data_IF_211461201913
#
_entry.id   IF_211461201913
#
_cell.length_a   1.000
_cell.length_b   1.000
_cell.length_c   1.000
_cell.angle_alpha   90.00
_cell.angle_beta   90.00
_cell.angle_gamma   90.00
#
_symmetry.space_group_name_H-M   'P 1'
#
loop_
_entity.id
_entity.type
_entity.pdbx_description
1 polymer ?
#
# COMPACT_ATOMS: atom_id res chain seq x y z
N UNK A 1 6.40 -41.24 4.43
CA UNK A 1 5.41 -39.68 4.69
C UNK A 1 5.33 -38.69 3.75
N UNK A 2 4.44 -37.73 3.81
CA UNK A 2 4.67 -36.92 2.37
C UNK A 2 5.09 -35.89 2.30
N UNK A 3 6.01 -35.57 1.32
CA UNK A 3 6.94 -34.13 1.58
C UNK A 3 6.27 -32.86 2.02
N UNK A 4 6.94 -32.03 2.64
CA UNK A 4 6.15 -30.81 2.74
C UNK A 4 7.77 -29.80 2.43
N UNK A 5 6.74 -28.55 1.30
CA UNK A 5 7.93 -27.37 1.17
C UNK A 5 7.29 -26.25 1.21
N UNK A 6 8.20 -25.44 1.34
CA UNK A 6 7.89 -24.12 1.61
C UNK A 6 7.26 -23.50 0.56
N UNK A 7 6.61 -22.48 0.99
CA UNK A 7 5.47 -21.98 -0.17
C UNK A 7 6.48 -21.11 -0.99
N UNK A 8 7.29 -20.07 -0.07
CA UNK A 8 7.84 -18.91 -0.96
C UNK A 8 7.47 -17.76 -1.70
N UNK A 9 5.94 -17.19 -1.64
CA UNK A 9 5.72 -16.73 -2.24
C UNK A 9 5.78 -14.95 -1.23
N UNK A 10 6.45 -14.12 -2.07
CA UNK A 10 6.13 -13.86 -3.30
C UNK A 10 7.53 -13.74 -4.14
N UNK A 11 9.29 -14.08 -2.89
CA UNK A 11 10.05 -13.93 -3.56
C UNK A 11 11.03 -15.22 -3.40
N UNK A 12 10.33 -16.57 -3.15
CA UNK A 12 11.47 -17.31 -3.31
C UNK A 12 11.70 -18.26 -1.97
N UNK A 13 12.34 -19.01 -1.46
CA UNK A 13 12.89 -19.52 -0.40
C UNK A 13 14.03 -18.91 0.79
N UNK A 14 14.55 -17.70 0.13
CA UNK A 14 15.43 -17.24 1.14
C UNK A 14 14.89 -15.47 1.11
N UNK A 15 13.70 -14.95 1.33
CA UNK A 15 13.64 -13.29 1.16
C UNK A 15 12.62 -13.63 2.34
N UNK A 16 12.85 -12.79 3.51
CA UNK A 16 12.45 -12.31 4.54
C UNK A 16 10.72 -11.70 4.75
N UNK A 17 10.56 -11.57 3.31
CA UNK A 17 9.44 -10.98 2.92
C UNK A 17 8.34 -11.95 2.12
N UNK A 18 8.66 -13.33 2.10
CA UNK A 18 8.15 -14.32 1.62
C UNK A 18 7.24 -15.08 2.78
N UNK A 19 6.41 -15.94 2.75
CA UNK A 19 5.58 -16.95 3.57
C UNK A 19 6.88 -17.99 3.52
N UNK A 20 6.56 -17.95 4.85
CA UNK A 20 7.51 -19.21 5.43
C UNK A 20 6.87 -20.68 5.84
N UNK A 21 5.32 -20.64 5.51
CA UNK A 21 4.59 -21.90 5.59
C UNK A 21 4.98 -23.13 4.84
N UNK A 22 5.00 -24.42 5.60
CA UNK A 22 5.68 -25.66 4.88
C UNK A 22 4.40 -26.33 4.27
N UNK A 23 3.54 -25.98 3.59
CA UNK A 23 2.41 -27.22 3.56
C UNK A 23 2.45 -28.16 2.77
N UNK A 24 2.01 -29.53 2.49
CA UNK A 24 2.09 -30.09 1.75
C UNK A 24 2.43 -29.67 0.05
N UNK A 25 3.23 -30.88 -0.37
CA UNK A 25 3.67 -30.57 -1.99
C UNK A 25 2.03 -30.67 -2.14
N UNK A 26 0.69 -31.44 -2.21
CA UNK A 26 -0.20 -31.69 -2.92
C UNK A 26 -1.07 -30.50 -2.70
N UNK A 27 -0.80 -29.71 -1.01
CA UNK A 27 -1.69 -28.25 -0.80
C UNK A 27 -1.38 -27.01 -1.15
N UNK A 28 0.10 -27.17 -1.87
CA UNK A 28 1.04 -25.98 -2.32
C UNK A 28 0.22 -25.17 -2.82
N UNK A 29 -0.74 -25.68 -4.42
CA UNK A 29 -1.53 -24.65 -5.12
C UNK A 29 -2.47 -24.13 -4.37
N UNK A 30 -3.29 -24.54 -3.44
CA UNK A 30 -4.49 -24.41 -3.13
C UNK A 30 -4.01 -23.17 -2.08
N UNK A 31 -2.96 -23.65 -1.28
CA UNK A 31 -2.36 -22.69 -0.04
C UNK A 31 -1.86 -21.15 -0.73
N UNK A 32 -1.47 -21.43 -2.09
CA UNK A 32 -0.65 -20.23 -3.00
C UNK A 32 -2.00 -19.44 -3.12
N UNK A 33 -2.92 -19.69 -3.85
CA UNK A 33 -4.39 -19.26 -3.97
C UNK A 33 -4.75 -18.37 -3.07
N UNK A 34 -4.66 -18.82 -2.06
CA UNK A 34 -5.09 -17.79 -0.34
C UNK A 34 -3.95 -17.57 0.35
N UNK A 35 -2.72 -17.53 -0.20
CA UNK A 35 -1.74 -17.05 0.98
C UNK A 35 -1.06 -15.74 0.95
N UNK A 36 -1.23 -15.60 2.25
CA UNK A 36 -1.41 -13.66 2.71
C UNK A 36 -0.29 -13.10 1.88
N UNK A 37 0.46 -13.52 1.36
CA UNK A 37 1.73 -12.89 0.77
C UNK A 37 1.55 -13.15 -1.13
N UNK A 38 0.63 -13.39 -1.64
CA UNK A 38 0.32 -13.15 -3.10
C UNK A 38 -0.34 -12.48 -3.38
N UNK A 39 0.40 -11.98 -4.38
CA UNK A 39 0.46 -10.49 -5.45
C UNK A 39 -1.11 -10.69 -5.81
N UNK A 40 -1.39 -9.73 -5.16
CA UNK A 40 -2.77 -8.86 -5.95
C UNK A 40 -2.69 -7.61 -6.45
N UNK A 41 -3.84 -6.82 -7.38
CA UNK A 41 -4.29 -6.06 -8.01
C UNK A 41 -4.34 -4.65 -7.04
N UNK A 42 -3.89 -3.88 -7.09
CA UNK A 42 -4.48 -2.55 -6.14
C UNK A 42 -5.63 -2.44 -6.69
N UNK A 43 -6.92 -2.15 -5.91
CA UNK A 43 -8.09 -1.53 -6.22
C UNK A 43 -8.63 0.06 -6.33
N UNK A 44 -7.32 0.58 -6.09
CA UNK A 44 -8.04 2.00 -5.95
C UNK A 44 -7.75 2.23 -7.58
N UNK A 45 -8.47 3.31 -8.71
CA UNK A 45 -8.77 3.30 -9.60
C UNK A 45 -7.59 3.74 -10.09
N UNK A 46 -6.87 3.47 -11.90
CA UNK A 46 -6.08 3.59 -12.28
C UNK A 46 -4.25 3.66 -11.49
N UNK A 47 -3.99 2.31 -10.77
CA UNK A 47 -2.94 1.84 -10.21
C UNK A 47 -3.13 0.28 -9.95
N UNK A 48 -1.87 0.09 -11.27
CA UNK A 48 -1.66 -1.20 -11.64
C UNK A 48 -0.36 -1.86 -10.76
N UNK A 49 -0.29 -1.54 -9.77
CA UNK A 49 0.67 -2.12 -8.42
C UNK A 49 0.45 -3.09 -8.25
N UNK A 50 0.99 -4.56 -8.39
CA UNK A 50 0.58 -5.60 -7.44
C UNK A 50 1.27 -5.09 -6.22
N UNK A 51 0.84 -5.82 -5.02
CA UNK A 51 1.18 -5.88 -3.67
C UNK A 51 0.79 -6.86 -3.29
N UNK A 52 1.31 -7.39 -2.03
CA UNK A 52 1.07 -8.15 -1.41
C UNK A 52 -0.43 -8.54 -0.70
N UNK A 53 -0.98 -9.47 -0.94
CA UNK A 53 -3.14 -9.39 -0.20
C UNK A 53 -2.93 -8.99 1.42
N UNK A 54 -1.61 -9.25 2.17
CA UNK A 54 -1.83 -8.41 3.20
C UNK A 54 -1.16 -7.33 3.60
N UNK A 55 -0.40 -6.68 2.61
CA UNK A 55 -0.66 -5.09 2.69
C UNK A 55 -1.12 -4.20 1.27
N UNK A 56 -1.97 -5.01 0.81
CA UNK A 56 -3.18 -4.63 0.12
C UNK A 56 -3.98 -3.18 1.05
N UNK A 57 -4.71 -3.47 1.99
CA UNK A 57 -5.35 -2.47 2.58
C UNK A 57 -3.92 -1.02 2.95
N UNK A 58 -2.92 -1.50 3.69
CA UNK A 58 -2.14 0.05 3.96
C UNK A 58 -1.70 0.26 2.18
N UNK A 59 -1.64 0.04 1.31
CA UNK A 59 -0.93 0.09 -0.32
C UNK A 59 -2.34 1.10 -0.08
N UNK A 60 -3.80 0.85 -0.40
CA UNK A 60 -4.92 1.58 -0.78
C UNK A 60 -4.93 2.81 -0.26
N UNK A 61 -4.58 3.03 1.19
CA UNK A 61 -4.50 3.97 2.12
C UNK A 61 -3.09 5.11 1.39
N UNK A 62 -2.46 4.81 1.35
CA UNK A 62 -1.09 5.79 0.96
C UNK A 62 -1.13 5.90 -0.80
N UNK A 63 -2.11 5.00 -1.54
CA UNK A 63 -2.14 4.61 -2.74
C UNK A 63 -1.84 6.27 -3.31
N UNK A 64 -1.34 6.62 -4.39
CA UNK A 64 -0.52 7.70 -4.39
C UNK A 64 -1.74 8.17 -5.83
N UNK A 65 -2.78 7.40 -6.17
CA UNK A 65 -3.73 7.26 -7.54
C UNK A 65 -4.93 7.72 -6.32
N UNK A 66 -5.30 7.47 -5.06
CA UNK A 66 -6.41 7.64 -4.53
C UNK A 66 -6.42 9.11 -4.36
N UNK A 67 -8.10 9.03 -4.70
CA UNK A 67 -8.58 10.56 -4.88
C UNK A 67 -8.94 11.01 -3.21
N UNK A 68 -8.06 12.18 -2.98
CA UNK A 68 -8.23 13.28 -1.60
C UNK A 68 -8.30 14.43 -2.04
N UNK A 69 -9.28 14.83 -0.59
CA UNK A 69 -9.74 16.13 -0.70
C UNK A 69 -8.67 16.87 0.30
N UNK A 70 -8.68 18.41 -0.06
CA UNK A 70 -7.51 19.29 0.47
C UNK A 70 -7.95 19.19 1.98
N UNK A 71 -6.87 18.97 3.17
CA UNK A 71 -7.10 18.87 4.47
C UNK A 71 -7.96 20.13 5.26
N UNK A 72 -7.23 21.33 4.44
CA UNK A 72 -8.07 22.51 5.00
C UNK A 72 -9.58 23.18 4.64
N UNK A 73 -9.84 21.57 3.37
CA UNK A 73 -11.40 22.46 3.05
C UNK A 73 -11.99 22.95 1.59
N UNK A 74 -10.56 23.64 1.13
CA UNK A 74 -10.78 24.51 0.20
C UNK A 74 -11.39 24.14 -1.17
N UNK A 75 -11.97 22.71 -0.89
CA UNK A 75 -13.04 22.59 -2.35
C UNK A 75 -12.27 21.51 -3.47
N UNK A 76 -10.86 21.90 -3.42
CA UNK A 76 -10.15 20.64 -4.13
C UNK A 76 -9.75 19.07 -3.49
N UNK A 77 -9.94 18.13 -4.80
CA UNK A 77 -10.06 17.16 -4.81
C UNK A 77 -9.11 16.67 -5.82
N UNK A 78 -8.12 15.91 -5.69
CA UNK A 78 -7.55 15.34 -6.86
C UNK A 78 -6.79 13.79 -6.38
N UNK A 79 -5.94 13.58 -6.87
CA UNK A 79 -5.22 12.13 -6.68
C UNK A 79 -3.76 12.89 -5.87
N UNK A 80 -3.54 11.93 -4.88
CA UNK A 80 -2.54 11.98 -3.29
C UNK A 80 -1.53 12.57 -4.30
N UNK A 81 -0.94 11.75 -5.29
CA UNK A 81 0.11 12.27 -5.77
C UNK A 81 0.16 13.90 -6.31
N UNK A 82 -1.05 14.61 -6.29
CA UNK A 82 -0.78 15.79 -6.74
C UNK A 82 -1.61 16.39 -5.49
N UNK A 83 -1.48 16.44 -4.38
CA UNK A 83 -1.80 17.06 -3.20
C UNK A 83 -0.84 17.75 -2.61
N UNK A 84 0.71 17.50 -2.82
CA UNK A 84 1.68 18.20 -2.57
C UNK A 84 1.92 19.70 -3.42
N UNK A 85 1.20 19.29 -5.12
CA UNK A 85 1.56 20.51 -5.55
C UNK A 85 0.14 21.70 -5.65
N UNK A 86 -0.66 20.72 -5.17
CA UNK A 86 -2.01 21.98 -4.83
C UNK A 86 -1.83 22.41 -3.15
N UNK A 87 -0.88 21.82 -2.19
CA UNK A 87 -0.89 22.60 -1.57
C UNK A 87 0.14 23.67 -1.14
N UNK A 88 0.87 23.47 -2.14
CA UNK A 88 1.82 24.83 -2.32
C UNK A 88 1.02 25.54 -3.31
N UNK A 89 0.26 26.03 -3.43
CA UNK A 89 -0.68 26.68 -3.95
C UNK A 89 -2.10 26.69 -3.97
N UNK A 90 -2.26 26.11 -2.56
CA UNK A 90 -3.47 26.57 -1.56
C UNK A 90 -4.01 27.33 -0.80
N UNK A 91 -4.94 28.21 -1.83
CA UNK A 91 -5.32 30.10 -0.84
C UNK A 91 -5.32 29.67 0.35
N UNK A 92 -5.56 28.97 1.19
CA UNK A 92 -6.26 28.16 2.59
C UNK A 92 -5.23 27.92 3.01
N UNK A 93 -3.99 27.30 2.68
CA UNK A 93 -3.07 26.98 3.35
C UNK A 93 -2.79 27.50 4.61
N UNK A 94 -2.80 27.32 5.82
CA UNK A 94 -2.49 27.75 6.74
C UNK A 94 -0.89 27.81 7.23
N UNK A 95 -0.08 28.77 6.12
CA UNK A 95 1.03 29.31 7.00
C UNK A 95 1.42 29.70 8.41
N UNK A 96 2.17 28.62 9.01
CA UNK A 96 2.29 28.58 10.11
C UNK A 96 3.00 30.58 10.18
N UNK A 97 2.67 31.45 11.12
CA UNK A 97 3.63 32.49 11.22
C UNK A 97 4.57 32.11 12.12
N UNK A 98 5.58 32.30 11.65
CA UNK A 98 6.99 32.18 12.20
C UNK A 98 7.17 33.33 13.00
N UNK A 99 6.63 33.56 13.60
CA UNK A 99 6.70 34.45 15.46
C UNK A 99 6.90 33.47 16.44
N UNK A 100 8.22 33.34 16.79
CA UNK A 100 8.34 32.58 18.26
C UNK A 100 7.97 33.34 18.51
N UNK A 101 6.69 33.07 19.86
CA UNK A 101 6.02 34.07 20.80
C UNK A 101 7.73 34.06 21.70
N UNK A 102 8.42 34.92 21.73
CA UNK A 102 9.49 35.57 22.49
C UNK A 102 8.83 36.21 24.15
N UNK A 103 8.72 35.23 25.13
CA UNK A 103 8.33 35.76 25.82
C UNK A 103 9.48 36.50 27.18
#
# INVERSE_FOLDING_TARGET
GFARERCGLPHGRHHNDSCDMMPHRYEREEHQAQCHFRLVRCQVPGCDTRVQHNRRTQHASLCAFKVVECPVGCGWQGRRSEAASHRAMCDLELVTCARADTQ
#
